data_IF_948844000091
#
_entry.id   IF_948844000091
#
_cell.length_a   1.000
_cell.length_b   1.000
_cell.length_c   1.000
_cell.angle_alpha   90.00
_cell.angle_beta   90.00
_cell.angle_gamma   90.00
#
_symmetry.space_group_name_H-M   'P 1'
#
loop_
_entity.id
_entity.type
_entity.pdbx_description
1 polymer ?
#
# COMPACT_ATOMS: atom_id res chain seq x y z
N UNK A 1 -6.57 -7.20 0.20
CA UNK A 1 -7.31 -7.64 0.62
C UNK A 1 -6.34 -9.75 0.87
N UNK A 2 -5.85 -9.80 -0.18
CA UNK A 2 -5.59 -11.38 -0.73
C UNK A 2 -4.73 -11.64 0.79
N UNK A 3 -3.57 -10.66 0.86
CA UNK A 3 -2.94 -10.35 2.05
C UNK A 3 -3.53 -10.89 3.58
N UNK A 4 -4.97 -10.51 3.56
CA UNK A 4 -5.70 -10.56 4.89
C UNK A 4 -6.45 -12.07 5.14
N UNK A 5 -6.29 -12.48 3.87
CA UNK A 5 -7.21 -13.67 3.72
C UNK A 5 -5.86 -14.85 4.16
N UNK A 6 -4.56 -14.64 3.63
CA UNK A 6 -3.51 -15.36 4.50
C UNK A 6 -3.92 -14.95 5.76
N UNK A 7 -3.58 -13.84 6.62
CA UNK A 7 -3.43 -13.33 7.36
C UNK A 7 -4.31 -14.44 8.37
N UNK A 8 -6.02 -14.22 8.27
CA UNK A 8 -6.67 -15.23 8.53
C UNK A 8 -6.21 -16.60 9.42
N UNK A 9 -5.89 -17.42 8.20
CA UNK A 9 -5.55 -18.41 8.24
C UNK A 9 -4.49 -18.69 9.91
N UNK A 10 -3.53 -17.40 9.94
CA UNK A 10 -2.55 -17.65 10.68
C UNK A 10 -3.03 -17.33 11.90
N UNK A 11 -3.98 -16.37 12.36
CA UNK A 11 -4.57 -15.78 13.52
C UNK A 11 -5.62 -17.06 13.94
N UNK A 12 -6.44 -17.68 13.29
CA UNK A 12 -7.15 -19.06 13.61
C UNK A 12 -6.16 -20.10 13.88
N UNK A 13 -5.08 -20.48 14.00
CA UNK A 13 -3.88 -21.30 14.31
C UNK A 13 -3.47 -20.41 15.60
N UNK A 14 -3.13 -19.47 16.24
CA UNK A 14 -2.44 -18.90 17.06
C UNK A 14 -3.74 -18.33 18.08
N UNK A 15 -4.91 -17.85 17.75
CA UNK A 15 -5.67 -17.16 18.57
C UNK A 15 -6.80 -17.79 19.05
N UNK A 16 -7.06 -17.27 19.85
CA UNK A 16 -8.57 -18.28 20.16
C UNK A 16 -9.76 -17.79 19.78
N UNK A 17 -11.00 -18.51 19.90
CA UNK A 17 -11.87 -17.81 18.51
C UNK A 17 -12.50 -17.01 19.28
N UNK A 18 -12.68 -16.64 20.81
CA UNK A 18 -12.85 -15.38 21.12
C UNK A 18 -12.09 -14.01 21.23
N UNK A 19 -11.25 -14.01 20.70
CA UNK A 19 -10.25 -13.10 20.27
C UNK A 19 -10.25 -12.75 18.61
N UNK A 20 -10.52 -13.74 18.17
CA UNK A 20 -10.58 -13.30 16.21
C UNK A 20 -11.61 -12.32 16.08
N UNK A 21 -12.82 -12.48 17.49
CA UNK A 21 -13.78 -11.35 16.64
C UNK A 21 -13.08 -10.42 17.05
N UNK A 22 -11.64 -9.47 17.27
CA UNK A 22 -11.56 -8.44 17.66
C UNK A 22 -10.27 -7.71 16.51
N UNK A 23 -10.36 -6.57 16.29
CA UNK A 23 -9.62 -5.58 15.01
C UNK A 23 -8.76 -6.23 15.25
N UNK A 24 -7.77 -6.68 14.05
CA UNK A 24 -6.46 -6.74 13.96
C UNK A 24 -5.77 -5.89 12.51
N UNK A 25 -4.89 -5.54 12.54
CA UNK A 25 -4.15 -5.40 11.55
C UNK A 25 -2.84 -5.78 10.99
N UNK A 26 -3.11 -5.75 9.41
CA UNK A 26 -2.65 -6.45 8.63
C UNK A 26 -1.66 -5.38 7.85
N UNK A 27 0.14 -5.36 8.03
CA UNK A 27 1.28 -4.28 7.85
C UNK A 27 1.88 -5.40 6.98
N UNK A 28 1.58 -5.09 5.35
CA UNK A 28 2.29 -5.82 4.14
C UNK A 28 3.28 -4.68 3.73
N UNK A 29 4.56 -5.59 4.36
CA UNK A 29 5.73 -4.70 4.31
C UNK A 29 6.31 -5.10 2.98
N UNK A 30 6.08 -4.96 2.17
CA UNK A 30 6.60 -5.03 0.58
C UNK A 30 8.13 -4.16 0.32
N UNK A 31 8.58 -4.48 -1.18
CA UNK A 31 9.22 -4.29 -1.36
C UNK A 31 9.74 -2.57 -1.88
N UNK A 32 8.49 -2.14 -2.58
CA UNK A 32 8.19 -0.67 -2.59
C UNK A 32 7.58 0.12 -2.03
N UNK A 33 6.15 -0.67 -1.64
CA UNK A 33 5.37 0.27 -0.55
C UNK A 33 4.70 -1.00 0.44
N UNK A 34 4.48 -0.46 1.77
CA UNK A 34 3.75 -0.77 3.31
C UNK A 34 2.74 -0.41 2.55
N UNK A 35 1.90 -1.13 2.95
CA UNK A 35 0.13 -0.91 2.88
C UNK A 35 -0.42 -1.51 4.43
N UNK A 36 -1.19 -0.84 5.06
CA UNK A 36 -2.00 -1.12 6.38
C UNK A 36 -3.40 -1.40 6.13
N UNK A 37 -3.98 -2.41 6.59
CA UNK A 37 -5.39 -2.65 6.77
C UNK A 37 -6.11 -3.04 7.44
N UNK A 38 -7.20 -2.64 8.38
CA UNK A 38 -7.87 -3.12 9.48
C UNK A 38 -8.57 -3.96 9.32
N UNK A 39 -9.04 -5.07 10.10
CA UNK A 39 -9.78 -6.52 9.60
C UNK A 39 -10.33 -6.76 10.71
N UNK A 40 -11.34 -6.94 10.57
CA UNK A 40 -12.18 -7.79 11.73
C UNK A 40 -12.77 -9.20 11.22
N UNK A 41 -12.91 -9.89 12.02
CA UNK A 41 -13.57 -11.55 11.48
C UNK A 41 -15.27 -11.61 11.99
N UNK A 42 -15.78 -11.64 10.87
CA UNK A 42 -17.28 -11.21 11.34
C UNK A 42 -17.48 -12.84 10.75
N UNK A 43 -18.58 -13.83 11.55
CA UNK A 43 -19.19 -15.04 10.96
C UNK A 43 -18.42 -15.71 9.69
N UNK A 44 -17.01 -16.02 10.11
CA UNK A 44 -15.78 -16.13 9.17
C UNK A 44 -15.39 -15.95 8.04
N UNK A 45 -15.66 -14.42 7.99
CA UNK A 45 -15.51 -13.62 6.82
C UNK A 45 -14.58 -12.63 7.15
N UNK A 46 -13.87 -11.62 6.59
CA UNK A 46 -13.21 -10.63 6.48
C UNK A 46 -14.27 -9.75 6.26
N UNK A 47 -14.22 -8.81 7.52
CA UNK A 47 -14.86 -6.90 6.73
C UNK A 47 -13.39 -5.77 7.17
N UNK A 48 -13.71 -4.76 6.10
CA UNK A 48 -12.67 -4.05 6.19
C UNK A 48 -12.85 -3.08 7.48
N UNK A 49 -11.96 -2.35 8.45
CA UNK A 49 -13.18 -1.44 9.04
C UNK A 49 -12.40 0.07 8.98
N UNK A 50 -11.73 0.13 8.62
CA UNK A 50 -10.87 1.45 8.08
C UNK A 50 -10.33 1.50 6.72
N UNK A 51 -10.17 2.83 6.19
CA UNK A 51 -9.95 3.00 5.00
C UNK A 51 -8.03 2.43 4.87
N UNK A 52 -7.56 1.85 3.75
CA UNK A 52 -6.40 1.41 3.65
C UNK A 52 -5.03 2.69 3.45
N UNK A 53 -4.18 2.51 4.26
CA UNK A 53 -3.30 2.98 4.42
C UNK A 53 -1.81 3.07 3.99
N UNK A 54 -1.39 3.84 2.63
CA UNK A 54 -0.14 3.17 2.20
C UNK A 54 0.67 4.45 1.70
N UNK A 55 2.30 3.75 1.73
CA UNK A 55 3.29 4.63 2.13
C UNK A 55 4.38 4.54 1.04
N UNK A 56 4.70 4.92 0.06
CA UNK A 56 6.09 4.15 -0.71
C UNK A 56 7.58 4.24 0.12
N UNK A 57 7.96 3.34 1.08
CA UNK A 57 8.53 3.19 2.50
C UNK A 57 9.29 1.75 2.47
N UNK A 58 8.95 0.95 1.42
CA UNK A 58 9.31 -0.52 1.33
C UNK A 58 10.90 -0.73 1.48
N UNK A 59 11.18 -2.17 1.17
CA UNK A 59 12.60 -2.31 1.62
C UNK A 59 13.64 -1.87 0.34
N UNK A 60 12.81 -1.62 -0.74
CA UNK A 60 13.50 -0.81 -2.02
C UNK A 60 14.21 0.65 -1.38
N UNK A 61 13.87 1.20 -0.62
CA UNK A 61 14.21 2.63 0.13
C UNK A 61 15.53 2.59 0.72
N UNK A 62 15.75 1.32 1.59
CA UNK A 62 17.17 0.95 2.08
C UNK A 62 18.48 0.81 1.10
N UNK A 63 17.86 0.39 0.03
CA UNK A 63 18.96 0.46 -1.03
C UNK A 63 18.82 1.44 -1.62
N UNK A 64 18.18 2.77 -1.58
CA UNK A 64 18.52 4.12 -2.00
C UNK A 64 19.12 4.51 -1.11
N UNK A 65 19.04 4.35 -0.03
CA UNK A 65 19.87 5.19 1.65
C UNK A 65 21.13 4.60 1.33
N UNK A 66 21.36 3.11 0.74
CA UNK A 66 22.97 2.34 0.31
C UNK A 66 23.65 3.21 -0.60
N UNK A 67 22.81 3.55 -1.58
CA UNK A 67 23.53 4.48 -3.02
C UNK A 67 23.92 6.06 -2.83
N UNK A 68 22.93 6.15 -1.38
CA UNK A 68 23.09 7.90 -1.21
C UNK A 68 24.37 7.82 -0.28
N UNK A 69 24.90 6.53 0.57
CA UNK A 69 25.57 6.19 1.14
C UNK A 69 26.96 6.39 0.26
N UNK A 70 26.90 5.17 -0.74
CA UNK A 70 27.84 5.29 -1.67
C UNK A 70 28.39 6.70 -2.59
N UNK A 71 27.30 7.64 -2.88
CA UNK A 71 27.41 8.82 -3.81
C UNK A 71 28.61 9.52 -2.68
N UNK A 72 28.58 9.51 -1.49
CA UNK A 72 29.28 10.30 -0.95
C UNK A 72 31.03 9.78 -0.40
N UNK A 73 30.53 8.27 -0.64
CA UNK A 73 32.53 7.42 -1.21
C UNK A 73 33.09 7.92 -2.22
N UNK A 74 32.28 8.12 -2.98
CA UNK A 74 32.56 7.79 -4.62
C UNK A 74 32.54 9.29 -5.35
N UNK A 75 31.67 10.27 -5.00
CA UNK A 75 31.20 10.97 -5.79
C UNK A 75 29.91 10.84 -6.26
N UNK A 76 29.21 12.03 -6.77
CA UNK A 76 27.53 12.02 -6.92
C UNK A 76 27.59 11.20 -8.58
N UNK A 77 28.70 12.30 -9.72
CA UNK A 77 29.07 12.00 -10.53
C UNK A 77 29.62 10.91 -11.03
N UNK A 78 30.06 10.45 -10.25
CA UNK A 78 30.46 8.83 -10.21
C UNK A 78 29.35 7.90 -10.30
N UNK A 79 28.75 8.11 -9.37
CA UNK A 79 27.82 6.81 -9.25
C UNK A 79 26.90 7.16 -9.91
N UNK A 80 26.41 8.53 -10.85
CA UNK A 80 25.65 8.95 -12.18
C UNK A 80 25.94 7.84 -13.65
N UNK A 81 27.36 8.89 -13.34
CA UNK A 81 28.09 7.88 -14.53
C UNK A 81 28.29 6.39 -14.46
N UNK A 82 28.29 5.61 -13.59
CA UNK A 82 27.85 3.93 -13.39
C UNK A 82 26.65 3.93 -13.88
N UNK A 83 25.66 4.46 -13.03
CA UNK A 83 24.15 4.55 -12.82
C UNK A 83 24.17 4.08 -14.64
N UNK A 84 24.67 5.26 -15.71
CA UNK A 84 23.53 5.42 -17.03
C UNK A 84 25.40 4.51 -17.74
N UNK A 85 26.42 3.93 -17.79
CA UNK A 85 26.87 3.29 -18.85
C UNK A 85 27.25 2.20 -18.43
N UNK A 86 26.76 1.69 -16.50
CA UNK A 86 27.05 0.48 -16.37
C UNK A 86 26.26 0.03 -15.62
N UNK A 87 24.96 -0.38 -15.85
CA UNK A 87 24.05 -0.43 -14.61
C UNK A 87 23.94 -1.93 -14.33
N UNK A 88 24.38 -2.84 -14.75
CA UNK A 88 24.96 -4.36 -14.45
C UNK A 88 25.62 -4.03 -13.27
N UNK A 89 26.86 -3.57 -13.64
CA UNK A 89 27.25 -3.32 -12.16
C UNK A 89 26.87 -2.63 -10.85
N UNK A 90 26.17 -1.84 -11.32
CA UNK A 90 25.42 -1.26 -10.18
C UNK A 90 24.22 -2.25 -9.38
N UNK A 91 23.81 -2.86 -10.14
CA UNK A 91 23.02 -3.74 -9.91
C UNK A 91 23.61 -4.99 -8.83
N UNK A 92 24.61 -5.46 -9.28
CA UNK A 92 25.51 -6.33 -8.56
C UNK A 92 26.07 -5.48 -7.45
N UNK A 93 26.51 -4.40 -7.32
CA UNK A 93 26.77 -4.01 -5.93
C UNK A 93 25.66 -3.86 -5.02
N UNK A 94 24.21 -3.38 -5.53
CA UNK A 94 23.44 -3.77 -5.08
C UNK A 94 22.73 -4.90 -4.15
N UNK A 95 22.96 -5.74 -5.19
CA UNK A 95 22.96 -7.13 -4.56
C UNK A 95 23.36 -7.88 -3.45
N UNK A 96 24.74 -7.80 -4.14
CA UNK A 96 25.99 -7.99 -2.58
C UNK A 96 26.07 -7.68 -1.78
N UNK A 97 25.18 -5.91 -1.62
CA UNK A 97 24.69 -5.30 0.34
C UNK A 97 23.61 -5.67 0.17
N UNK A 98 22.66 -6.62 -0.52
CA UNK A 98 21.34 -6.73 0.20
C UNK A 98 21.59 -8.18 0.70
N UNK A 99 22.74 -8.98 -0.04
CA UNK A 99 23.20 -10.88 0.82
C UNK A 99 23.87 -10.38 1.88
N UNK A 100 24.85 -9.93 1.93
CA UNK A 100 26.00 -9.79 2.36
C UNK A 100 25.66 -8.72 4.03
N UNK A 101 24.74 -7.66 4.05
CA UNK A 101 24.70 -6.95 5.08
C UNK A 101 22.83 -6.99 5.20
N UNK A 102 22.23 -5.83 4.48
CA UNK A 102 21.19 -5.63 4.53
C UNK A 102 19.88 -7.06 5.20
N UNK A 103 19.96 -8.02 4.32
CA UNK A 103 19.28 -9.17 4.48
C UNK A 103 19.41 -9.68 6.04
N UNK A 104 21.22 -9.93 6.61
CA UNK A 104 21.34 -10.38 7.54
C UNK A 104 21.58 -9.06 8.92
N UNK A 105 21.25 -8.05 8.82
CA UNK A 105 21.05 -6.81 9.68
C UNK A 105 20.14 -7.18 10.96
N UNK A 106 20.33 -7.65 11.89
CA UNK A 106 19.60 -7.87 13.23
C UNK A 106 19.00 -6.68 13.95
N UNK A 107 20.08 -5.37 13.74
CA UNK A 107 19.95 -4.38 14.37
C UNK A 107 20.41 -4.59 16.15
N UNK A 108 21.22 -5.18 16.35
CA UNK A 108 22.19 -5.97 17.36
C UNK A 108 23.38 -5.98 16.83
N UNK A 109 24.17 -4.75 17.94
CA UNK A 109 25.57 -4.42 17.45
C UNK A 109 26.64 -5.34 18.21
N UNK A 110 26.08 -6.38 18.66
CA UNK A 110 27.20 -7.29 19.24
C UNK A 110 27.00 -8.30 18.85
N UNK A 111 26.40 -8.38 17.94
CA UNK A 111 26.09 -9.89 16.42
C UNK A 111 26.78 -9.22 15.06
N UNK A 112 26.68 -8.06 15.03
CA UNK A 112 26.97 -7.50 13.94
C UNK A 112 28.84 -7.29 13.15
N UNK A 113 29.08 -7.85 12.42
CA UNK A 113 30.60 -7.36 11.90
C UNK A 113 30.28 -6.28 10.98
N UNK A 114 31.64 -6.07 10.54
CA UNK A 114 31.75 -4.49 9.58
C UNK A 114 31.34 -4.89 8.15
N UNK A 115 30.40 -4.79 7.03
CA UNK A 115 30.34 -4.93 5.85
C UNK A 115 31.70 -4.20 5.32
N UNK A 116 31.91 -5.04 4.23
CA UNK A 116 33.84 -4.69 3.49
C UNK A 116 33.16 -4.92 2.46
N UNK A 117 32.81 -4.05 1.44
CA UNK A 117 32.98 -3.78 0.38
C UNK A 117 34.31 -3.39 -0.89
N UNK A 118 34.77 -4.47 -1.44
CA UNK A 118 35.64 -4.33 -2.21
C UNK A 118 35.11 -3.47 -3.75
N UNK A 119 35.53 -2.23 -4.46
CA UNK A 119 35.10 -1.78 -5.31
C UNK A 119 35.75 -2.49 -6.30
N UNK A 120 37.14 -2.89 -6.65
CA UNK A 120 37.47 -3.90 -7.44
C UNK A 120 36.79 -4.91 -7.91
N UNK A 121 36.24 -5.75 -6.42
CA UNK A 121 35.26 -6.94 -7.27
C UNK A 121 33.91 -6.84 -7.16
N UNK A 122 33.14 -5.74 -6.84
CA UNK A 122 32.45 -5.95 -6.92
C UNK A 122 31.58 -4.63 -7.65
N UNK A 123 32.20 -3.48 -8.37
CA UNK A 123 32.00 -3.11 -9.42
C UNK A 123 33.30 -1.82 -10.05
N UNK A 124 33.95 -2.79 -10.58
CA UNK A 124 35.11 -2.08 -11.20
C UNK A 124 35.20 -0.81 -12.00
N UNK A 125 34.26 -0.54 -12.90
CA UNK A 125 34.13 0.17 -13.55
C UNK A 125 33.68 1.25 -13.27
N UNK A 126 33.46 2.00 -11.96
CA UNK A 126 33.33 3.04 -10.70
C UNK A 126 34.62 3.43 -11.01
N UNK A 127 35.61 3.31 -11.04
CA UNK A 127 37.21 3.60 -10.68
C UNK A 127 37.61 4.62 -11.61
N UNK A 128 36.91 4.25 -13.22
CA UNK A 128 37.12 5.04 -14.31
C UNK A 128 36.43 6.55 -13.94
N UNK A 129 35.40 6.63 -13.42
CA UNK A 129 34.49 7.82 -13.31
C UNK A 129 34.68 8.61 -11.51
N UNK A 130 35.30 7.94 -11.11
CA UNK A 130 36.07 8.28 -9.62
C UNK A 130 37.11 9.45 -9.73
N UNK A 131 36.74 10.91 -8.93
CA UNK A 131 37.39 11.78 -9.23
C UNK A 131 37.99 12.18 -8.06
N UNK A 132 39.27 13.33 -8.07
CA UNK A 132 39.31 13.55 -6.54
C UNK A 132 38.72 14.80 -5.78
N UNK A 133 38.69 14.71 -4.61
CA UNK A 133 39.43 14.09 -3.58
C UNK A 133 38.93 12.37 -3.01
N UNK A 134 38.25 11.97 -3.94
CA UNK A 134 37.17 10.55 -3.62
C UNK A 134 38.52 9.55 -3.88
N UNK A 135 38.85 9.83 -5.28
CA UNK A 135 39.83 9.00 -5.97
C UNK A 135 41.30 8.21 -5.14
N UNK A 136 42.00 9.67 -4.04
CA UNK A 136 43.17 9.23 -3.53
C UNK A 136 42.48 8.65 -2.00
N UNK A 137 41.23 8.96 -1.49
CA UNK A 137 40.53 8.31 -0.18
C UNK A 137 40.85 7.41 -0.41
N UNK A 138 39.94 6.74 -1.35
CA UNK A 138 39.51 5.30 -2.16
C UNK A 138 40.74 4.35 -2.55
N UNK A 139 42.01 5.32 -3.65
CA UNK A 139 43.22 4.20 -3.38
C UNK A 139 44.38 4.04 -2.10
N UNK A 140 44.13 5.16 -1.14
CA UNK A 140 44.75 4.56 0.36
C UNK A 140 44.34 3.63 0.88
N UNK A 141 42.64 3.57 0.71
CA UNK A 141 42.20 2.05 1.47
C UNK A 141 41.84 0.96 0.57
N UNK A 142 42.90 0.89 -0.57
CA UNK A 142 42.64 -0.39 -1.70
C UNK A 142 41.42 -0.10 -1.80
N UNK A 143 40.33 0.59 -2.15
CA UNK A 143 39.56 0.41 -2.89
C UNK A 143 38.45 -0.13 -2.06
N UNK A 144 38.82 -0.69 -0.70
CA UNK A 144 37.64 -1.06 0.27
C UNK A 144 37.15 0.71 0.73
N UNK A 145 35.59 -0.05 0.86
CA UNK A 145 34.41 0.78 1.60
C UNK A 145 34.05 0.05 2.68
N UNK A 146 33.84 0.19 3.77
CA UNK A 146 33.74 -0.12 4.70
C UNK A 146 32.53 0.13 5.87
N UNK A 147 31.43 -0.69 5.68
CA UNK A 147 29.70 0.12 6.91
C UNK A 147 29.87 -0.58 7.65
N UNK A 148 30.01 0.36 9.13
CA UNK A 148 29.90 0.30 10.55
C UNK A 148 28.20 -0.38 10.66
N UNK A 149 27.80 -0.79 11.62
CA UNK A 149 26.93 -0.58 12.46
C UNK A 149 26.01 0.30 13.02
N UNK A 150 26.66 1.66 12.91
CA UNK A 150 25.96 2.28 12.65
C UNK A 150 25.60 3.46 11.70
N UNK A 151 26.53 2.96 10.44
CA UNK A 151 26.05 3.23 8.93
C UNK A 151 25.11 2.42 8.48
N UNK A 152 25.31 1.46 8.75
CA UNK A 152 23.84 0.26 7.84
C UNK A 152 22.74 0.51 8.85
N UNK A 153 22.63 0.96 10.07
CA UNK A 153 21.81 1.33 10.94
C UNK A 153 20.79 2.58 10.33
N UNK A 154 21.84 3.75 10.21
CA UNK A 154 21.12 4.64 9.14
C UNK A 154 20.66 4.35 8.26
N UNK A 155 20.73 3.63 7.50
CA UNK A 155 20.44 3.22 6.14
C UNK A 155 19.08 2.67 6.38
N UNK A 156 18.42 2.34 7.42
CA UNK A 156 17.47 1.78 7.83
C UNK A 156 16.09 2.42 8.30
N UNK A 157 16.95 3.53 9.44
CA UNK A 157 16.15 4.64 10.26
C UNK A 157 15.14 5.25 9.77
N UNK A 158 15.14 6.03 8.84
CA UNK A 158 14.12 6.95 7.88
C UNK A 158 13.59 6.13 7.13
N UNK A 159 13.32 4.79 7.15
CA UNK A 159 12.56 3.84 6.57
C UNK A 159 11.25 3.35 7.39
N UNK A 160 12.49 2.77 8.67
CA UNK A 160 11.74 2.18 9.78
C UNK A 160 10.64 3.27 10.83
N UNK A 161 11.23 4.36 10.69
CA UNK A 161 10.91 5.79 11.11
C UNK A 161 9.05 5.89 10.40
N UNK A 162 9.18 5.96 9.28
CA UNK A 162 8.30 6.02 8.47
C UNK A 162 7.38 4.68 8.56
N UNK A 163 7.37 3.62 8.56
CA UNK A 163 6.54 2.28 9.04
C UNK A 163 5.78 2.42 9.87
N UNK A 164 7.10 3.32 11.16
CA UNK A 164 5.96 3.32 12.78
C UNK A 164 5.51 4.43 12.89
N UNK A 165 5.81 5.45 11.78
CA UNK A 165 4.95 6.30 12.00
C UNK A 165 3.14 6.23 11.30
N UNK A 166 2.96 5.61 10.47
CA UNK A 166 2.21 4.69 9.32
C UNK A 166 1.48 3.86 10.52
N UNK A 167 1.83 3.20 11.17
CA UNK A 167 1.55 2.31 11.76
C UNK A 167 0.66 3.31 13.16
N UNK A 168 1.62 3.97 13.74
CA UNK A 168 0.59 5.06 14.53
C UNK A 168 -0.79 5.70 14.25
N UNK A 169 -0.26 6.32 13.36
CA UNK A 169 -1.53 7.00 12.34
C UNK A 169 -2.50 5.99 12.31
N UNK A 170 -2.36 4.91 12.01
CA UNK A 170 -3.99 3.51 11.54
C UNK A 170 -3.69 3.74 12.83
N UNK A 171 -3.51 3.62 14.00
CA UNK A 171 -3.83 3.06 15.12
C UNK A 171 -4.52 3.78 15.44
N UNK A 172 -3.88 5.64 16.16
CA UNK A 172 -4.74 6.56 16.37
C UNK A 172 -6.49 6.71 15.84
N UNK A 173 -6.52 5.78 14.74
CA UNK A 173 -7.89 6.19 14.41
C UNK A 173 -9.44 4.80 14.82
N UNK A 174 -8.10 4.44 15.68
CA UNK A 174 -9.05 2.94 15.94
C UNK A 174 -8.57 2.56 17.72
N UNK A 175 -10.06 2.18 18.42
CA UNK A 175 -10.28 2.39 19.80
C UNK A 175 -9.58 0.67 20.41
N UNK A 176 -9.57 -0.21 19.84
CA UNK A 176 -8.79 -1.55 19.54
C UNK A 176 -8.20 -2.22 18.97
N UNK A 177 -6.99 -2.27 18.71
CA UNK A 177 -6.34 -3.42 17.72
C UNK A 177 -5.80 -4.71 18.51
N UNK A 178 -5.98 -5.86 18.61
CA UNK A 178 -6.05 -6.98 19.49
C UNK A 178 -4.05 -7.31 18.77
N UNK A 179 -4.17 -7.47 17.54
CA UNK A 179 -3.21 -8.05 16.63
C UNK A 179 -2.91 -7.07 15.81
N UNK A 180 -1.15 -7.63 14.95
CA UNK A 180 -0.75 -7.01 14.08
C UNK A 180 0.13 -8.42 13.49
N UNK A 181 -0.23 -8.54 11.99
CA UNK A 181 0.50 -9.50 11.18
C UNK A 181 1.59 -9.03 10.29
N UNK A 182 2.44 -8.79 10.70
CA UNK A 182 3.70 -8.44 9.86
C UNK A 182 3.92 -9.53 8.54
N UNK A 183 3.28 -8.89 7.14
CA UNK A 183 3.53 -9.65 5.84
C UNK A 183 4.55 -9.26 4.61
N UNK A 184 5.03 -9.90 3.57
CA UNK A 184 5.50 -9.30 2.52
C UNK A 184 6.84 -9.45 3.10
N UNK A 185 7.84 -9.57 1.93
CA UNK A 185 9.11 -10.07 2.29
C UNK A 185 9.87 -8.61 3.12
N UNK A 186 10.03 -7.71 3.10
CA UNK A 186 10.82 -7.19 4.22
C UNK A 186 10.07 -6.85 5.45
N UNK A 187 9.00 -7.65 5.86
CA UNK A 187 8.80 -8.32 7.18
C UNK A 187 9.41 -9.31 7.87
N UNK A 188 10.50 -9.93 7.04
CA UNK A 188 11.62 -10.69 7.85
C UNK A 188 12.56 -9.96 7.73
N UNK A 189 12.70 -9.05 7.92
CA UNK A 189 13.96 -7.89 8.42
C UNK A 189 13.71 -7.98 9.98
N UNK A 190 14.83 -8.45 10.68
CA UNK A 190 14.87 -8.72 12.10
C UNK A 190 14.74 -7.27 12.82
N UNK A 191 15.84 -6.71 12.32
CA UNK A 191 15.58 -5.10 12.42
C UNK A 191 14.53 -4.45 12.41
N UNK A 192 13.80 -4.57 11.54
CA UNK A 192 11.99 -4.13 11.32
C UNK A 192 11.66 -4.68 12.77
N UNK A 193 11.48 -6.06 12.36
CA UNK A 193 10.70 -6.48 13.28
C UNK A 193 11.00 -5.90 15.09
N UNK A 194 12.41 -5.75 15.14
CA UNK A 194 12.54 -5.69 16.67
C UNK A 194 12.08 -4.23 16.67
N UNK A 195 12.38 -3.43 15.90
CA UNK A 195 11.56 -1.67 15.77
C UNK A 195 10.31 -1.83 16.04
N UNK A 196 9.28 -2.40 15.24
CA UNK A 196 7.99 -3.24 15.39
C UNK A 196 7.41 -3.21 17.09
N UNK A 197 8.31 -4.67 17.42
CA UNK A 197 8.05 -5.15 18.70
C UNK A 197 8.56 -4.07 19.77
N UNK A 198 9.39 -3.42 19.70
CA UNK A 198 9.80 -2.43 20.81
C UNK A 198 9.31 -1.26 20.97
N UNK A 199 7.95 -0.76 19.86
CA UNK A 199 7.24 0.48 19.94
C UNK A 199 5.74 -0.53 20.05
N UNK A 200 5.58 -1.21 19.79
CA UNK A 200 4.24 -1.78 19.88
C UNK A 200 3.87 -2.95 21.09
N UNK A 201 4.37 -3.18 21.24
CA UNK A 201 4.27 -4.60 21.90
C UNK A 201 3.51 -4.49 23.88
N UNK A 202 3.75 -3.01 23.68
CA UNK A 202 2.73 -3.04 25.28
C UNK A 202 1.17 -2.39 24.87
N UNK A 203 0.76 -2.19 23.71
CA UNK A 203 -0.38 -1.47 23.29
C UNK A 203 -1.13 -2.82 22.71
N UNK A 204 -0.04 -3.80 21.58
CA UNK A 204 -0.54 -5.15 20.28
C UNK A 204 -0.49 -6.16 21.47
N UNK A 205 -1.83 -7.36 22.23
CA UNK A 205 -1.01 -8.24 21.99
C UNK A 205 0.03 -9.18 21.44
N UNK A 206 -0.52 -9.09 20.29
CA UNK A 206 -0.12 -10.10 19.22
C UNK A 206 0.71 -9.26 18.35
N UNK A 207 1.64 -9.40 18.29
CA UNK A 207 2.09 -9.32 16.85
C UNK A 207 3.47 -10.07 16.30
N UNK A 208 2.29 -10.75 15.38
CA UNK A 208 2.76 -11.79 14.27
C UNK A 208 3.94 -11.97 13.05
N UNK A 209 4.36 -12.35 12.89
CA UNK A 209 5.39 -12.50 11.56
C UNK A 209 5.48 -13.83 10.89
N UNK A 210 4.71 -14.27 9.92
CA UNK A 210 4.22 -15.50 9.37
C UNK A 210 5.95 -15.47 8.80
N UNK A 211 5.93 -16.72 8.36
CA UNK A 211 7.67 -17.37 7.56
C UNK A 211 7.43 -17.57 6.34
N UNK A 212 6.14 -17.29 5.27
CA UNK A 212 5.90 -17.69 4.11
C UNK A 212 5.95 -16.36 3.61
N UNK A 213 6.66 -16.15 2.38
CA UNK A 213 6.91 -14.72 1.76
C UNK A 213 6.00 -14.39 0.88
N UNK A 214 4.89 -15.19 0.39
CA UNK A 214 4.05 -15.36 -0.64
C UNK A 214 2.41 -15.44 0.06
N UNK A 215 2.19 -14.40 1.01
CA UNK A 215 0.95 -13.98 1.74
C UNK A 215 -0.40 -13.82 0.45
N UNK A 216 0.36 -12.73 -0.23
CA UNK A 216 -0.58 -11.73 -1.31
C UNK A 216 -0.94 -13.17 -2.17
N UNK A 217 0.19 -14.49 -2.55
CA UNK A 217 -0.20 -15.67 -3.77
C UNK A 217 -1.29 -16.65 -3.18
N UNK A 218 -0.97 -16.61 -1.58
CA UNK A 218 -2.01 -17.57 -1.27
C UNK A 218 -3.40 -17.46 -1.24
N UNK A 219 -3.00 -16.22 -0.02
CA UNK A 219 -4.50 -15.71 0.00
C UNK A 219 -5.48 -15.23 -1.19
N UNK A 220 -4.93 -15.11 -2.56
CA UNK A 220 -5.38 -14.91 -3.78
C UNK A 220 -5.83 -16.70 -3.99
N UNK A 221 -5.23 -17.41 -3.82
CA UNK A 221 -5.40 -18.86 -4.13
C UNK A 221 -6.91 -19.49 -3.32
N UNK A 222 -6.96 -18.92 -2.41
CA UNK A 222 -7.94 -19.10 -1.28
C UNK A 222 -9.28 -18.19 -1.64
N UNK A 223 -8.81 -17.22 -1.59
CA UNK A 223 -9.87 -16.28 -2.78
C UNK A 223 -10.26 -17.13 -3.56
N UNK A 224 -9.82 -17.42 -4.86
CA UNK A 224 -10.19 -18.17 -5.96
C UNK A 224 -11.09 -19.67 -5.48
N UNK A 225 -10.90 -20.20 -4.08
CA UNK A 225 -11.46 -21.12 -3.95
C UNK A 225 -12.88 -20.59 -3.21
N UNK A 226 -13.04 -19.69 -2.51
CA UNK A 226 -13.89 -19.02 -1.83
C UNK A 226 -14.62 -18.05 -1.92
N UNK A 227 -14.57 -17.21 -2.63
CA UNK A 227 -14.85 -15.74 -3.15
C UNK A 227 -15.76 -14.67 -1.89
N UNK A 228 -16.60 -15.98 -1.24
CA UNK A 228 -17.09 -15.47 -0.08
C UNK A 228 -16.73 -14.89 1.31
N UNK A 229 -15.29 -15.11 1.32
CA UNK A 229 -14.55 -14.77 2.71
C UNK A 229 -14.28 -13.06 2.69
N UNK A 230 -14.59 -12.53 1.53
CA UNK A 230 -14.77 -11.14 1.97
C UNK A 230 -16.57 -10.77 2.06
N UNK A 231 -16.18 -9.83 3.42
CA UNK A 231 -17.75 -9.48 3.94
C UNK A 231 -17.59 -8.22 3.59
N UNK A 232 -17.10 -7.49 3.82
CA UNK A 232 -17.09 -6.06 3.42
C UNK A 232 -16.11 -5.17 3.30
N UNK A 233 -16.16 -3.95 3.13
CA UNK A 233 -14.85 -3.04 2.23
C UNK A 233 -15.46 -1.92 2.85
N UNK A 234 -13.92 -0.94 2.94
CA UNK A 234 -14.26 0.49 3.43
C UNK A 234 -14.18 1.60 1.30
N UNK A 235 -14.83 1.97 1.24
CA UNK A 235 -15.25 2.62 0.28
C UNK A 235 -13.98 3.99 0.57
N UNK A 236 -13.10 4.05 -0.68
CA UNK A 236 -12.10 4.71 -0.73
C UNK A 236 -12.26 6.10 -1.80
N UNK A 237 -13.24 6.32 -2.24
CA UNK A 237 -14.08 7.83 -2.71
C UNK A 237 -15.43 8.21 -2.81
N UNK A 238 -16.01 8.88 -2.83
CA UNK A 238 -17.30 9.63 -2.97
C UNK A 238 -17.68 9.20 -3.83
N UNK A 239 -18.62 8.52 -4.47
CA UNK A 239 -19.53 8.38 -5.71
C UNK A 239 -20.91 9.39 -5.30
N UNK A 240 -20.61 9.42 -7.28
CA UNK A 240 -22.39 10.12 -6.81
C UNK A 240 -22.73 10.38 -8.10
N UNK A 241 -23.96 10.82 -9.06
CA UNK A 241 -24.57 11.05 -10.25
C UNK A 241 -24.25 12.40 -10.31
N UNK A 242 -24.22 13.09 -11.31
CA UNK A 242 -24.68 14.72 -11.58
C UNK A 242 -26.16 14.74 -11.87
N UNK A 243 -26.53 15.66 -11.06
CA UNK A 243 -27.82 16.30 -10.96
C UNK A 243 -28.13 17.12 -12.74
N UNK A 244 -29.28 16.79 -13.50
CA UNK A 244 -29.68 18.28 -13.61
C UNK A 244 -30.71 18.51 -13.36
N UNK A 245 -30.90 19.35 -13.12
CA UNK A 245 -31.99 20.33 -12.76
C UNK A 245 -32.64 20.58 -14.09
N UNK A 246 -33.89 20.55 -13.96
CA UNK A 246 -34.68 20.89 -15.12
C UNK A 246 -34.71 22.35 -15.42
N UNK A 247 -34.30 23.55 -14.37
CA UNK A 247 -33.51 24.94 -14.93
C UNK A 247 -32.37 24.95 -15.12
N UNK A 248 -31.93 25.57 -15.96
CA UNK A 248 -30.48 25.85 -16.40
C UNK A 248 -29.82 26.30 -15.01
N UNK A 249 -29.68 25.40 -13.68
CA UNK A 249 -28.43 26.23 -13.08
C UNK A 249 -27.13 26.36 -13.44
N UNK A 250 -26.55 27.44 -12.98
CA UNK A 250 -25.28 27.41 -13.77
C UNK A 250 -23.81 26.75 -12.95
N UNK A 251 -24.36 25.78 -12.40
CA UNK A 251 -23.65 25.01 -11.35
C UNK A 251 -24.31 23.59 -11.56
N UNK A 252 -23.33 22.40 -12.16
CA UNK A 252 -24.11 20.88 -12.15
C UNK A 252 -23.57 20.73 -10.69
N UNK A 253 -25.16 20.01 -10.14
CA UNK A 253 -24.85 19.59 -8.42
C UNK A 253 -24.50 17.90 -8.60
N UNK A 254 -24.09 17.91 -7.79
CA UNK A 254 -23.52 16.46 -7.43
C UNK A 254 -24.24 15.50 -6.10
N UNK A 255 -25.15 14.37 -6.59
CA UNK A 255 -26.00 13.95 -5.79
C UNK A 255 -24.83 12.65 -5.00
N UNK A 256 -24.59 12.99 -4.27
CA UNK A 256 -23.87 11.51 -3.36
C UNK A 256 -24.62 10.11 -3.25
N UNK A 257 -24.40 8.83 -3.44
CA UNK A 257 -24.85 7.83 -3.69
C UNK A 257 -23.96 7.23 -2.35
N UNK A 258 -22.85 7.33 -2.28
CA UNK A 258 -21.69 6.62 -1.57
C UNK A 258 -20.86 7.52 -0.66
N UNK A 259 -20.28 7.91 0.33
CA UNK A 259 -19.30 8.60 0.91
C UNK A 259 -18.34 7.49 1.04
N UNK A 260 -16.85 8.20 0.76
CA UNK A 260 -15.63 7.84 1.38
C UNK A 260 -15.24 6.79 2.41
N UNK A 261 -15.19 6.24 3.04
CA UNK A 261 -14.91 5.65 4.38
C UNK A 261 -16.12 4.92 4.71
N UNK A 262 -17.10 4.82 4.50
CA UNK A 262 -18.38 4.62 4.21
C UNK A 262 -18.30 2.52 4.51
N UNK A 263 -18.29 1.67 5.19
CA UNK A 263 -18.24 0.41 5.06
C UNK A 263 -19.24 -0.26 4.36
N UNK A 264 -19.34 -1.16 3.00
CA UNK A 264 -20.33 -1.52 2.25
C UNK A 264 -20.32 -3.05 2.57
N UNK A 265 -20.82 -3.62 2.08
CA UNK A 265 -21.08 -5.23 1.99
C UNK A 265 -20.84 -5.79 0.46
N UNK A 266 -20.03 -6.81 0.11
CA UNK A 266 -19.88 -7.07 -1.16
C UNK A 266 -21.26 -7.42 -1.71
N UNK A 267 -21.43 -6.94 -3.02
CA UNK A 267 -22.38 -6.70 -3.94
C UNK A 267 -23.92 -5.81 -2.63
N UNK A 268 -23.61 -5.18 -1.84
CA UNK A 268 -24.87 -4.42 -1.46
C UNK A 268 -25.27 -3.29 -2.44
N UNK A 269 -26.75 -3.15 -2.57
CA UNK A 269 -27.18 -2.15 -3.51
C UNK A 269 -27.90 -1.03 -3.21
N UNK A 270 -27.07 -0.18 -3.58
CA UNK A 270 -27.65 1.54 -3.53
C UNK A 270 -28.51 1.72 -4.76
N UNK A 271 -30.09 1.69 -4.35
CA UNK A 271 -31.11 1.60 -5.58
C UNK A 271 -31.81 3.80 -5.13
N UNK A 272 -31.61 4.00 -6.35
CA UNK A 272 -31.85 5.54 -6.88
C UNK A 272 -32.86 5.63 -7.80
N UNK A 273 -34.47 6.55 -7.39
CA UNK A 273 -35.21 6.70 -8.28
C UNK A 273 -34.84 8.10 -9.37
N UNK A 274 -34.54 8.01 -10.35
CA UNK A 274 -34.60 9.31 -11.37
C UNK A 274 -35.58 9.71 -12.16
N UNK A 275 -35.99 10.61 -12.58
CA UNK A 275 -37.11 10.57 -13.25
C UNK A 275 -36.72 11.60 -14.67
N UNK A 276 -37.18 11.67 -15.88
CA UNK A 276 -36.64 12.28 -17.18
C UNK A 276 -37.45 13.75 -16.43
N UNK A 277 -36.82 14.87 -16.82
CA UNK A 277 -37.21 16.17 -16.84
C UNK A 277 -38.03 16.48 -17.68
N UNK A 278 -38.37 15.81 -18.79
CA UNK A 278 -39.35 16.55 -19.66
C UNK A 278 -40.60 14.92 -20.13
N UNK A 279 -41.39 15.06 -20.06
CA UNK A 279 -42.67 14.30 -20.66
C UNK A 279 -42.40 13.31 -21.91
N UNK A 280 -41.69 14.11 -22.60
CA UNK A 280 -41.46 13.58 -24.10
C UNK A 280 -40.06 13.68 -24.25
N UNK A 281 -39.63 13.54 -23.28
CA UNK A 281 -37.59 13.03 -23.37
C UNK A 281 -37.68 11.39 -23.40
N UNK A 282 -36.61 11.35 -24.68
CA UNK A 282 -36.45 9.90 -25.58
C UNK A 282 -35.06 9.39 -25.34
N UNK A 283 -34.21 10.11 -24.35
CA UNK A 283 -33.14 9.93 -24.12
C UNK A 283 -32.45 10.06 -22.82
N UNK A 284 -31.86 9.68 -21.88
CA UNK A 284 -31.84 9.86 -20.50
C UNK A 284 -30.39 9.80 -20.38
N UNK A 285 -28.87 10.42 -19.87
CA UNK A 285 -28.03 10.14 -19.38
C UNK A 285 -27.46 10.13 -17.96
N UNK A 286 -27.12 9.29 -17.37
CA UNK A 286 -27.03 9.55 -16.00
C UNK A 286 -25.07 9.84 -16.21
N UNK A 287 -24.14 10.69 -15.92
CA UNK A 287 -23.15 10.91 -15.40
C UNK A 287 -22.66 9.95 -13.92
N UNK A 288 -21.67 9.27 -13.98
CA UNK A 288 -21.36 8.93 -12.62
C UNK A 288 -19.87 9.73 -12.43
N UNK A 289 -19.43 10.06 -11.08
CA UNK A 289 -18.44 10.65 -10.88
C UNK A 289 -18.63 10.10 -9.59
N UNK A 290 -16.20 10.17 -9.55
CA UNK A 290 -15.88 10.05 -8.28
C UNK A 290 -15.03 11.61 -7.53
N UNK A 291 -15.18 11.22 -5.99
CA UNK A 291 -13.34 12.00 -5.96
C UNK A 291 -13.31 11.61 -4.41
N UNK A 292 -11.81 12.13 -3.86
CA UNK A 292 -11.75 11.99 -2.60
C UNK A 292 -12.00 13.07 -1.60
N UNK A 293 -13.04 13.63 -1.87
CA UNK A 293 -13.59 14.55 -1.01
C UNK A 293 -14.93 13.91 0.00
N UNK A 294 -14.98 14.28 0.77
CA UNK A 294 -16.07 13.27 1.13
C UNK A 294 -17.90 13.80 1.19
N UNK A 295 -17.13 15.04 1.18
CA UNK A 295 -18.32 16.21 1.31
C UNK A 295 -18.91 17.20 -0.43
N UNK A 296 -18.38 16.60 -0.82
CA UNK A 296 -18.69 17.21 -2.57
C UNK A 296 -19.87 17.20 -2.86
N UNK A 297 -20.16 19.03 -3.10
CA UNK A 297 -21.29 19.38 -3.66
C UNK A 297 -21.82 19.25 -5.02
N UNK A 298 -20.74 20.14 -5.81
CA UNK A 298 -20.60 20.36 -7.15
C UNK A 298 -19.90 18.86 -8.24
N UNK A 299 -20.29 18.59 -9.53
CA UNK A 299 -19.25 18.23 -10.60
C UNK A 299 -18.00 19.10 -10.94
N UNK A 300 -17.86 19.95 -10.59
CA UNK A 300 -16.60 20.85 -11.33
C UNK A 300 -15.74 20.85 -10.21
N UNK A 301 -15.81 20.47 -8.24
CA UNK A 301 -15.15 20.83 -7.60
C UNK A 301 -13.93 20.12 -7.92
N UNK A 302 -12.26 20.89 -7.50
CA UNK A 302 -11.45 20.27 -7.37
C UNK A 302 -11.30 18.43 -7.04
N UNK A 303 -10.63 17.66 -8.08
CA UNK A 303 -10.65 16.45 -7.75
C UNK A 303 -12.06 15.57 -7.91
N UNK A 304 -12.89 16.36 -8.67
CA UNK A 304 -13.94 15.33 -9.02
C UNK A 304 -13.69 14.27 -10.53
N UNK A 305 -13.74 13.78 -10.52
CA UNK A 305 -13.48 12.95 -11.96
C UNK A 305 -14.49 12.03 -12.50
N UNK A 306 -14.81 12.26 -13.66
CA UNK A 306 -16.58 11.23 -14.68
C UNK A 306 -15.74 10.01 -14.35
N UNK A 307 -16.62 9.48 -13.92
CA UNK A 307 -16.00 8.03 -14.38
C UNK A 307 -16.31 6.82 -15.97
N UNK A 308 -17.73 7.66 -15.94
CA UNK A 308 -18.92 6.94 -16.89
C UNK A 308 -19.99 7.80 -17.19
N UNK A 309 -20.71 7.49 -18.57
CA UNK A 309 -22.17 7.93 -18.68
C UNK A 309 -22.74 6.73 -18.94
N UNK A 310 -23.96 6.50 -18.43
CA UNK A 310 -25.12 5.25 -18.85
C UNK A 310 -26.10 6.06 -19.83
N UNK A 311 -26.24 5.69 -20.91
CA UNK A 311 -27.21 6.53 -21.94
C UNK A 311 -28.43 5.89 -21.64
N UNK A 312 -29.80 5.74 -21.22
CA UNK A 312 -30.71 5.29 -21.42
C UNK A 312 -32.00 5.94 -22.60
N UNK A 313 -32.46 5.01 -23.02
CA UNK A 313 -33.59 5.07 -24.05
C UNK A 313 -34.70 4.89 -23.65
N UNK A 314 -35.29 5.63 -23.50
CA UNK A 314 -36.98 6.35 -22.79
C UNK A 314 -37.82 5.53 -23.61
N UNK A 315 -38.49 4.60 -23.17
CA UNK A 315 -39.54 4.40 -24.85
C UNK A 315 -40.96 5.38 -24.61
N UNK A 316 -41.45 5.59 -26.07
CA UNK A 316 -42.31 6.86 -25.90
C UNK A 316 -43.80 6.38 -25.08
N UNK A 317 -43.65 5.33 -25.26
CA UNK A 317 -45.32 4.23 -24.82
C UNK A 317 -44.99 3.95 -22.89
N UNK A 318 -43.90 4.77 -22.49
CA UNK A 318 -43.79 3.82 -20.94
C UNK A 318 -44.60 5.09 -20.16
N UNK A 319 -45.80 4.66 -19.40
CA UNK A 319 -46.39 5.74 -18.71
C UNK A 319 -46.06 5.93 -17.41
N UNK A 320 -44.92 5.12 -16.83
CA UNK A 320 -44.29 4.95 -14.96
C UNK A 320 -43.05 5.64 -15.38
N UNK A 321 -42.14 6.54 -15.75
CA UNK A 321 -40.86 6.82 -16.35
C UNK A 321 -40.28 7.08 -15.18
N UNK A 322 -40.17 6.00 -14.06
CA UNK A 322 -39.48 5.84 -13.05
C UNK A 322 -38.26 5.00 -13.76
N UNK A 323 -36.87 5.39 -13.65
CA UNK A 323 -35.51 5.12 -13.59
C UNK A 323 -34.92 3.96 -12.61
N UNK A 324 -34.83 3.44 -12.26
CA UNK A 324 -34.28 2.27 -10.86
C UNK A 324 -32.45 2.59 -10.96
N UNK A 325 -31.62 3.80 -10.73
CA UNK A 325 -30.81 3.54 -10.46
C UNK A 325 -29.97 2.37 -9.44
N UNK A 326 -29.22 1.56 -10.02
CA UNK A 326 -28.75 0.66 -8.68
C UNK A 326 -27.19 0.65 -9.11
N UNK A 327 -26.27 0.97 -7.93
CA UNK A 327 -25.22 1.21 -7.45
C UNK A 327 -24.92 -0.05 -6.54
N UNK A 328 -23.83 -0.78 -7.07
CA UNK A 328 -23.22 -2.13 -6.11
C UNK A 328 -22.11 -2.01 -6.40
N UNK A 329 -21.42 -2.48 -5.48
CA UNK A 329 -20.15 -2.37 -5.45
C UNK A 329 -19.56 -4.36 -5.05
N UNK A 330 -19.16 -4.95 -6.61
CA UNK A 330 -19.01 -6.33 -6.94
C UNK A 330 -17.64 -6.98 -5.90
N UNK A 331 -17.06 -7.70 -6.66
CA UNK A 331 -16.47 -8.80 -6.44
C UNK A 331 -15.27 -8.48 -6.72
N UNK A 332 -13.58 -8.97 -6.18
CA UNK A 332 -12.46 -8.30 -6.26
C UNK A 332 -12.08 -8.84 -7.90
N UNK A 333 -12.12 -7.97 -9.22
CA UNK A 333 -11.36 -8.40 -10.20
C UNK A 333 -10.32 -8.28 -10.23
N UNK A 334 -9.78 -9.57 -10.28
CA UNK A 334 -8.38 -10.14 -10.60
C UNK A 334 -7.80 -9.79 -11.95
N UNK A 335 -6.91 -8.62 -11.93
CA UNK A 335 -6.30 -8.49 -13.23
C UNK A 335 -5.17 -9.32 -13.41
N UNK A 336 -4.53 -10.42 -14.43
CA UNK A 336 -3.35 -10.69 -14.27
C UNK A 336 -2.73 -9.73 -15.00
N UNK A 337 -1.60 -9.14 -14.60
CA UNK A 337 -0.20 -8.10 -14.89
C UNK A 337 0.52 -9.09 -15.86
#
# INVERSE_FOLDING_TARGET
EAAAIYCKKILEKKLLLEELKNNFLVVNCGGGIVELTLRQLSNNQLAEKSSTSSKHCGSIYVNKEFLAFIAKKVGLDALENLQSNHYEQLQYMIQQFCKNCKIKFTGNKDDFEPYKMDLEETCPAIKDYITEPYKEVLMKNDWLIILTYDDVKTLFEPIINQIIKLIREQLYSINICFAMVLVGGFSQSEYLQTCIKKEFDQTIKHILVPKQLFAAIEGALEYGSNTKIIYSRVITLTYGIRTTSCEEEQRKRFLRLVQKGTEVQVNQEFEYEIRPCYKNQTKFSVELHATTAPNAIYCDEPGMKQIGTIDIVVPKLWSNRFINLVLFFGQIEIHPY
#
